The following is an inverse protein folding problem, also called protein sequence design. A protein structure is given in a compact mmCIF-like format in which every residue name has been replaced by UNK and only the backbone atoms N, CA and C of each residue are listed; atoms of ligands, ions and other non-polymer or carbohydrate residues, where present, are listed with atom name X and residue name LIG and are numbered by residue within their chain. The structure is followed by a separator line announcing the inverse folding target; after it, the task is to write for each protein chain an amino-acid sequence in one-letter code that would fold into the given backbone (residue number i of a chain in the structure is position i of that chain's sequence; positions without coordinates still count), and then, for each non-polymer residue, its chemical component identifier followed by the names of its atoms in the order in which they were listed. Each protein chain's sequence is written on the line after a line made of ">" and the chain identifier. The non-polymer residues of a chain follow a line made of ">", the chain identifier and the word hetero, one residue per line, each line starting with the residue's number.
data_IF_821744242039
#
_entry.id   IF_821744242039
#
_cell.length_a   1.000
_cell.length_b   1.000
_cell.length_c   1.000
_cell.angle_alpha   90.00
_cell.angle_beta   90.00
_cell.angle_gamma   90.00
#
_symmetry.space_group_name_H-M   'P 1'
#
loop_
_entity.id
_entity.type
_entity.pdbx_description
1 polymer ?
#
# COMPACT_ATOMS: atom_id res chain seq x y z
N UNK A 1 2.96 -8.67 1.23
CA UNK A 1 3.31 -8.99 2.13
C UNK A 1 4.78 -10.06 2.83
N UNK A 2 4.84 -11.23 2.11
CA UNK A 2 5.41 -12.08 2.37
C UNK A 2 6.93 -11.93 1.88
N UNK A 3 7.19 -11.40 0.61
CA UNK A 3 8.35 -10.23 0.57
C UNK A 3 9.00 -9.43 1.60
N UNK A 4 8.30 -9.19 2.44
CA UNK A 4 8.62 -7.66 2.96
C UNK A 4 8.83 -8.61 4.51
N UNK A 5 7.82 -9.66 4.51
CA UNK A 5 8.37 -10.73 6.23
C UNK A 5 9.31 -11.68 6.50
N UNK A 6 9.53 -11.84 4.85
CA UNK A 6 11.15 -12.71 4.40
C UNK A 6 12.23 -11.89 4.54
N UNK A 7 12.18 -10.72 4.72
CA UNK A 7 13.33 -9.35 4.61
C UNK A 7 13.61 -8.83 5.69
N UNK A 8 12.44 -8.00 5.94
CA UNK A 8 12.36 -6.59 6.94
C UNK A 8 13.02 -7.06 8.50
N UNK A 9 12.02 -7.80 9.05
CA UNK A 9 12.51 -8.62 10.24
C UNK A 9 14.38 -8.63 10.89
N UNK A 10 15.32 -9.24 9.74
CA UNK A 10 16.32 -9.50 9.97
C UNK A 10 17.40 -8.30 9.61
N UNK A 11 16.59 -6.74 8.97
CA UNK A 11 17.28 -5.97 8.68
C UNK A 11 17.56 -5.07 9.67
N UNK A 12 19.06 -4.21 9.85
CA UNK A 12 18.97 -3.30 10.80
C UNK A 12 19.61 -1.54 10.74
N UNK A 13 19.57 -1.39 11.58
CA UNK A 13 19.52 0.54 10.85
C UNK A 13 18.94 1.24 11.39
N UNK A 14 18.80 2.58 11.71
CA UNK A 14 17.60 2.93 12.38
C UNK A 14 16.57 3.21 11.51
N UNK A 15 16.22 2.65 10.15
CA UNK A 15 15.15 3.63 9.32
C UNK A 15 14.56 1.71 9.59
N UNK A 16 15.19 0.27 9.64
CA UNK A 16 14.69 -1.01 9.65
C UNK A 16 13.97 -1.02 10.86
N UNK A 17 14.60 -0.86 12.38
CA UNK A 17 13.83 -0.34 13.48
C UNK A 17 12.50 0.28 13.30
N UNK A 18 12.78 1.59 12.50
CA UNK A 18 11.07 2.51 13.02
C UNK A 18 10.31 1.26 11.80
N UNK A 19 10.81 1.03 10.84
CA UNK A 19 9.91 0.88 9.72
C UNK A 19 9.47 -1.24 10.22
N UNK A 20 10.20 -1.70 11.01
CA UNK A 20 9.51 -2.49 11.75
C UNK A 20 8.79 -2.33 12.49
N UNK A 21 8.69 -1.35 13.57
CA UNK A 21 7.26 -1.08 14.34
C UNK A 21 6.65 -0.32 13.93
N UNK A 22 6.49 -0.10 13.03
CA UNK A 22 5.06 0.64 12.74
C UNK A 22 4.06 -0.52 12.69
N UNK A 23 2.95 -0.03 12.79
CA UNK A 23 1.86 -1.52 12.45
C UNK A 23 1.42 -1.68 10.78
N UNK A 24 1.55 -3.05 10.92
CA UNK A 24 1.38 -3.39 9.23
C UNK A 24 -0.18 -3.53 9.16
N UNK A 25 -1.10 -3.60 8.61
CA UNK A 25 -1.98 -4.06 7.52
C UNK A 25 -2.06 -4.27 6.40
N UNK A 26 -2.76 -5.96 6.40
CA UNK A 26 -2.22 -6.75 5.03
C UNK A 26 -3.85 -7.24 4.64
N UNK A 27 -3.93 -6.68 3.28
CA UNK A 27 -4.78 -7.58 2.46
C UNK A 27 -4.70 -9.12 2.08
N UNK A 28 -5.20 -9.45 2.66
CA UNK A 28 -5.30 -11.15 1.93
C UNK A 28 -6.50 -11.76 2.26
N UNK A 29 -6.59 -12.81 0.90
CA UNK A 29 -8.16 -13.91 1.04
C UNK A 29 -7.64 -15.23 1.73
N UNK A 30 -6.12 -15.43 1.77
CA UNK A 30 -5.85 -16.53 1.96
C UNK A 30 -4.86 -16.94 3.39
N UNK A 31 -4.04 -15.72 3.60
CA UNK A 31 -2.89 -15.87 5.24
C UNK A 31 -4.14 -15.73 6.23
N UNK A 32 -4.08 -16.69 6.86
CA UNK A 32 -5.00 -16.59 8.39
C UNK A 32 -3.74 -16.35 9.09
N UNK A 33 -2.28 -15.98 9.29
CA UNK A 33 -1.40 -15.94 10.27
C UNK A 33 -0.44 -14.55 9.45
N UNK A 34 0.20 -14.11 10.57
CA UNK A 34 1.03 -13.10 9.67
C UNK A 34 2.61 -13.13 10.70
N UNK A 35 3.74 -12.85 10.39
CA UNK A 35 4.73 -13.64 10.84
C UNK A 35 5.74 -12.08 11.41
N UNK A 36 5.28 -11.09 11.01
CA UNK A 36 6.10 -9.77 11.30
C UNK A 36 5.10 -8.96 12.05
N UNK A 37 5.24 -8.64 13.38
CA UNK A 37 4.85 -8.21 13.78
C UNK A 37 5.40 -6.57 14.36
N UNK A 38 4.42 -5.76 14.49
CA UNK A 38 3.07 -5.56 14.74
C UNK A 38 2.12 -5.43 13.69
N UNK A 39 1.53 -6.93 13.33
CA UNK A 39 0.94 -6.56 12.02
C UNK A 39 -0.78 -7.19 12.16
N UNK A 40 -2.01 -6.43 11.32
CA UNK A 40 -3.26 -7.22 11.37
C UNK A 40 -3.68 -7.53 9.97
N UNK A 41 -4.43 -8.24 9.57
CA UNK A 41 -5.23 -8.57 8.71
C UNK A 41 -6.56 -8.24 8.33
N UNK A 42 -6.71 -7.22 7.02
CA UNK A 42 -7.77 -6.17 6.99
C UNK A 42 -9.08 -7.02 6.69
N UNK A 43 -10.00 -6.84 7.86
CA UNK A 43 -11.35 -7.57 7.49
C UNK A 43 -12.57 -6.92 6.67
N UNK A 44 -12.90 -7.76 5.68
CA UNK A 44 -13.74 -7.51 4.58
C UNK A 44 -13.55 -6.87 3.10
N UNK A 45 -13.84 -6.12 2.54
CA UNK A 45 -14.01 -6.22 1.37
C UNK A 45 -12.97 -4.35 1.33
N UNK A 46 -11.87 -4.29 0.80
CA UNK A 46 -10.44 -3.24 0.75
C UNK A 46 -11.09 -2.36 1.35
N UNK A 47 -11.69 -1.43 0.04
CA UNK A 47 -12.28 -0.20 0.26
C UNK A 47 -12.72 0.09 1.49
N UNK A 48 -13.83 -0.74 2.11
CA UNK A 48 -14.48 -0.25 3.27
C UNK A 48 -13.45 -0.53 4.49
N UNK A 49 -12.66 -1.77 4.68
CA UNK A 49 -11.68 -1.98 5.74
C UNK A 49 -10.61 -0.40 5.79
N UNK A 50 -10.11 -0.28 3.97
CA UNK A 50 -9.37 1.19 4.35
C UNK A 50 -9.89 2.44 4.90
N UNK A 51 -11.51 2.26 4.51
CA UNK A 51 -12.04 3.71 4.59
C UNK A 51 -12.27 3.51 6.20
N UNK A 52 -12.69 2.66 6.88
CA UNK A 52 -12.41 2.47 8.21
C UNK A 52 -11.40 2.93 9.13
N UNK A 53 -9.99 1.94 8.26
CA UNK A 53 -8.58 2.74 9.12
C UNK A 53 -8.22 4.01 9.00
N UNK A 54 -8.65 5.02 7.78
CA UNK A 54 -8.41 5.68 7.77
C UNK A 54 -9.15 6.90 8.47
N UNK A 55 -10.14 6.50 9.33
CA UNK A 55 -11.16 7.33 10.13
C UNK A 55 -10.38 6.94 11.75
N UNK A 56 -10.11 6.00 11.86
CA UNK A 56 -9.20 5.58 12.73
C UNK A 56 -7.64 5.89 13.00
N UNK A 57 -7.42 5.47 12.19
CA UNK A 57 -5.25 6.01 12.45
C UNK A 57 -4.92 7.55 12.89
N UNK A 58 -5.53 8.29 12.31
CA UNK A 58 -4.93 9.85 13.33
C UNK A 58 -3.74 10.41 12.44
N UNK A 59 -3.72 9.28 11.34
CA UNK A 59 -2.27 9.71 10.87
C UNK A 59 -2.10 9.38 9.20
N UNK A 60 -0.77 9.53 8.81
CA UNK A 60 -0.54 8.87 7.36
C UNK A 60 -0.09 7.44 7.12
N UNK A 61 -0.71 6.64 6.09
CA UNK A 61 -1.09 5.36 5.93
C UNK A 61 -0.84 5.14 4.71
N UNK A 62 0.73 4.68 4.39
CA UNK A 62 1.23 4.07 3.07
C UNK A 62 1.07 2.88 2.81
N UNK A 63 0.46 3.37 1.09
CA UNK A 63 0.31 1.75 0.17
C UNK A 63 1.60 1.32 -0.02
N UNK A 64 2.24 0.47 0.37
CA UNK A 64 3.70 -0.29 0.13
C UNK A 64 3.43 -1.41 -1.07
N UNK A 65 2.13 -1.89 -0.81
CA UNK A 65 1.74 -2.66 -2.70
C UNK A 65 0.69 -3.24 -2.18
N UNK A 66 -0.06 -3.94 -3.01
CA UNK A 66 0.30 -4.44 -4.64
C UNK A 66 -0.20 -3.39 -5.38
N UNK A 67 0.56 -3.51 -6.77
CA UNK A 67 -0.45 -2.53 -7.74
C UNK A 67 -1.84 -3.19 -7.38
N UNK A 68 -2.31 -4.06 -7.46
CA UNK A 68 -3.91 -4.38 -7.38
C UNK A 68 -4.40 -3.43 -6.29
N UNK A 69 -3.71 -3.57 -5.39
CA UNK A 69 -4.28 -2.92 -4.06
C UNK A 69 -3.80 -1.12 -4.25
N UNK A 70 -3.48 -1.09 -4.76
CA UNK A 70 -3.25 0.83 -5.00
C UNK A 70 -4.22 1.30 -6.52
N UNK A 71 -4.49 0.21 -7.16
CA UNK A 71 -5.65 0.18 -7.92
C UNK A 71 -6.78 0.24 -8.05
N UNK A 72 -7.09 -0.59 -6.73
CA UNK A 72 -8.06 -0.60 -6.41
C UNK A 72 -9.12 0.57 -5.62
N UNK A 73 -7.77 0.97 -4.98
CA UNK A 73 -8.22 1.95 -3.72
C UNK A 73 -8.10 3.69 -4.23
N UNK A 74 -7.57 3.54 -5.58
CA UNK A 74 -7.55 4.87 -6.55
C UNK A 74 -9.24 4.64 -7.12
N UNK A 75 -9.37 3.77 -7.45
CA UNK A 75 -11.16 3.43 -8.30
C UNK A 75 -11.50 4.04 -7.26
N UNK A 76 -11.82 3.22 -6.06
CA UNK A 76 -12.81 4.33 -4.98
C UNK A 76 -12.55 5.38 -4.25
N UNK A 77 -11.57 5.97 -4.76
CA UNK A 77 -11.28 7.63 -4.37
C UNK A 77 -10.94 7.30 -3.04
N UNK A 78 -10.02 6.71 -2.40
CA UNK A 78 -9.39 6.80 -1.34
C UNK A 78 -7.97 7.19 -1.01
N UNK A 79 -7.48 7.22 -2.22
CA UNK A 79 -6.06 7.72 -2.16
C UNK A 79 -5.93 9.55 -2.01
N UNK A 80 -5.40 10.02 -1.03
CA UNK A 80 -5.44 11.16 -1.09
C UNK A 80 -3.88 12.11 -1.78
N UNK A 81 -3.27 11.10 -1.35
CA UNK A 81 -1.99 11.34 -2.38
C UNK A 81 -0.91 10.55 -3.17
N UNK A 82 -0.74 10.65 -4.55
CA UNK A 82 -0.22 10.25 -5.27
C UNK A 82 1.68 10.38 -5.40
N UNK A 83 2.38 10.18 -4.88
CA UNK A 83 3.75 10.25 -4.95
C UNK A 83 4.55 9.49 -6.25
N UNK A 84 4.83 10.05 -7.77
CA UNK A 84 5.09 9.29 -8.72
C UNK A 84 6.46 9.30 -8.75
N UNK A 85 7.22 7.90 -8.60
CA UNK A 85 8.80 7.97 -8.96
C UNK A 85 8.83 8.02 -10.56
N UNK A 86 9.50 8.80 -11.60
CA UNK A 86 9.75 8.93 -12.75
C UNK A 86 10.98 8.11 -12.96
N UNK A 87 11.43 7.23 -13.40
CA UNK A 87 12.57 7.01 -13.88
C UNK A 87 13.04 7.09 -15.62
N UNK A 88 14.19 7.81 -16.57
CA UNK A 88 14.05 7.50 -17.66
C UNK A 88 14.76 6.27 -18.31
N UNK A 89 13.33 5.34 -18.38
CA UNK A 89 13.89 4.30 -19.30
C UNK A 89 11.74 3.64 -19.61
N UNK A 90 11.76 3.48 -20.92
CA UNK A 90 10.60 3.13 -20.93
C UNK A 90 10.76 1.00 -21.03
N UNK A 91 9.87 0.68 -20.31
CA UNK A 91 9.47 -0.68 -20.04
C UNK A 91 8.96 -1.28 -21.34
N UNK A 92 8.39 -0.49 -22.49
CA UNK A 92 7.52 -1.60 -23.60
C UNK A 92 6.28 -1.65 -23.11
N UNK A 93 6.06 -2.75 -22.17
CA UNK A 93 5.22 -3.65 -22.26
C UNK A 93 5.12 -3.92 -20.37
N UNK A 94 4.04 -3.30 -19.52
CA UNK A 94 4.05 -3.22 -18.44
C UNK A 94 2.59 -3.35 -17.74
N UNK A 95 2.10 -3.92 -16.59
CA UNK A 95 0.82 -3.43 -15.32
C UNK A 95 0.96 -2.02 -15.19
N UNK A 96 0.01 -0.84 -15.97
CA UNK A 96 -0.38 0.17 -15.85
C UNK A 96 -0.62 0.82 -14.64
N UNK A 97 -0.29 1.83 -13.78
CA UNK A 97 -1.30 1.78 -12.58
C UNK A 97 -2.33 2.74 -12.76
N UNK A 98 -2.84 3.20 -13.80
CA UNK A 98 -4.00 4.01 -14.11
C UNK A 98 -4.73 3.38 -14.68
N UNK A 99 -6.07 3.20 -14.74
CA UNK A 99 -7.27 2.76 -15.38
C UNK A 99 -6.93 3.30 -16.95
N UNK A 100 -7.42 2.27 -17.99
CA UNK A 100 -7.69 3.40 -19.38
C UNK A 100 -8.91 3.67 -19.77
N UNK A 101 -10.39 3.07 -18.64
CA UNK A 101 -11.36 3.63 -19.45
C UNK A 101 -11.63 5.03 -18.38
N UNK A 102 -11.16 5.49 -17.27
CA UNK A 102 -11.88 6.48 -16.83
C UNK A 102 -10.55 7.46 -16.53
N UNK A 103 -10.57 8.54 -16.57
CA UNK A 103 -9.32 9.93 -16.50
C UNK A 103 -9.62 9.71 -14.81
N UNK A 104 -8.31 9.67 -14.19
CA UNK A 104 -8.12 10.74 -12.40
C UNK A 104 -7.97 11.78 -12.45
N UNK A 105 -8.68 12.73 -12.06
CA UNK A 105 -8.56 14.44 -11.69
C UNK A 105 -7.53 14.26 -10.58
N UNK A 106 -6.26 14.77 -11.09
CA UNK A 106 -5.06 14.73 -9.94
C UNK A 106 -4.42 16.49 -10.12
N UNK A 107 -4.57 16.98 -9.00
CA UNK A 107 -3.43 18.17 -8.61
C UNK A 107 -1.86 18.08 -8.08
N UNK A 108 -1.11 18.62 -9.31
CA UNK A 108 0.12 18.45 -9.09
C UNK A 108 0.47 19.62 -7.68
N UNK A 109 0.70 19.22 -7.38
CA UNK A 109 1.40 19.52 -5.54
C UNK A 109 2.86 19.57 -5.56
N UNK A 110 3.92 19.09 -5.49
CA UNK A 110 4.90 18.91 -5.67
C UNK A 110 5.94 18.64 -6.56
#
# INVERSE_FOLDING_TARGET
>A
YEIFAGSWPKETGDFAERFNALPKYVASTRLTALDWQPAELLEGPLPQAVARLKQESGGNIYVHGSLSIARQLLGHGLVDRLRLLAYPGAVGQGKPLFPSDKPLALELVS
#
